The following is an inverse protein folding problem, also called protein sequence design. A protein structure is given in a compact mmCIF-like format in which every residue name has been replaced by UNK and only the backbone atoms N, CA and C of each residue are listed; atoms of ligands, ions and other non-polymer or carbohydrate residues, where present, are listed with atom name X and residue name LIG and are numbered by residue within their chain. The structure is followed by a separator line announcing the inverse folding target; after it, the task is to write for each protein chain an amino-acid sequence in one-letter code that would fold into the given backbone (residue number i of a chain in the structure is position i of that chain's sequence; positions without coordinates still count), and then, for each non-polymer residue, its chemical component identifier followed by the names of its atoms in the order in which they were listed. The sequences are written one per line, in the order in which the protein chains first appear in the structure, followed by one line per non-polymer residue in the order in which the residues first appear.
data_IF_003774627789
#
_entry.id   IF_003774627789
#
_cell.length_a   1.000
_cell.length_b   1.000
_cell.length_c   1.000
_cell.angle_alpha   90.00
_cell.angle_beta   90.00
_cell.angle_gamma   90.00
#
_symmetry.space_group_name_H-M   'P 1'
#
loop_
_entity.id
_entity.type
_entity.pdbx_description
1 polymer ?
#
# COMPACT_ATOMS: atom_id res chain seq x y z
N UNK A 1 -3.56 4.12 -2.01
CA UNK A 1 -2.72 4.27 -0.67
C UNK A 1 -3.26 5.21 0.23
N UNK A 2 -2.35 6.28 0.23
CA UNK A 2 -3.09 7.31 1.02
C UNK A 2 -4.29 7.98 0.96
N UNK A 3 -4.93 7.80 -0.34
CA UNK A 3 -6.33 8.10 -0.09
C UNK A 3 -7.40 7.12 0.68
N UNK A 4 -7.24 5.73 0.44
CA UNK A 4 -7.55 5.00 1.42
C UNK A 4 -7.56 5.01 2.90
N UNK A 5 -6.09 5.40 3.36
CA UNK A 5 -5.86 5.23 4.59
C UNK A 5 -6.25 6.45 5.53
N UNK A 6 -6.15 7.97 5.10
CA UNK A 6 -6.93 9.05 5.31
C UNK A 6 -8.36 8.77 5.75
N UNK A 7 -9.13 8.10 4.78
CA UNK A 7 -10.19 7.75 4.60
C UNK A 7 -10.61 7.02 5.67
N UNK A 8 -9.62 5.92 5.52
CA UNK A 8 -10.13 5.11 7.19
C UNK A 8 -9.70 5.71 8.37
N UNK A 9 -8.81 6.36 8.83
CA UNK A 9 -8.62 6.80 9.68
C UNK A 9 -9.89 8.01 9.80
N UNK A 10 -10.33 8.65 9.53
CA UNK A 10 -11.34 10.14 8.99
C UNK A 10 -12.74 9.33 9.38
N UNK A 11 -12.68 7.78 8.77
CA UNK A 11 -14.26 7.27 9.32
C UNK A 11 -14.34 6.35 10.33
N UNK A 12 -12.96 6.76 11.19
CA UNK A 12 -12.31 6.55 12.88
C UNK A 12 -13.15 7.59 13.56
N UNK A 13 -12.36 8.78 13.19
CA UNK A 13 -12.62 10.24 14.00
C UNK A 13 -11.26 10.05 14.85
N UNK A 14 -10.12 9.68 13.87
CA UNK A 14 -9.10 9.64 14.18
C UNK A 14 -8.80 11.76 13.95
N UNK A 15 -8.05 12.30 15.15
CA UNK A 15 -7.78 13.53 14.76
C UNK A 15 -6.73 14.65 14.48
N UNK A 16 -5.83 13.25 14.74
CA UNK A 16 -4.15 13.64 14.25
C UNK A 16 -3.61 12.40 13.67
N UNK A 17 -2.57 12.86 12.81
CA UNK A 17 -1.88 11.82 12.00
C UNK A 17 -0.57 12.21 12.31
N UNK A 18 0.99 11.52 12.17
CA UNK A 18 1.81 11.81 12.20
C UNK A 18 2.59 10.61 11.57
N UNK A 19 3.45 11.21 11.20
CA UNK A 19 3.92 10.49 9.71
C UNK A 19 5.48 10.89 9.75
N UNK A 20 6.50 10.20 9.49
CA UNK A 20 7.67 9.97 9.33
C UNK A 20 8.40 11.00 7.75
N UNK A 21 9.16 11.98 8.34
CA UNK A 21 9.93 12.66 6.86
C UNK A 21 11.01 12.72 6.19
N UNK A 22 11.70 12.71 5.39
CA UNK A 22 13.15 12.80 5.49
C UNK A 22 13.38 14.48 5.59
N UNK A 23 12.64 15.09 5.08
CA UNK A 23 12.56 16.69 5.23
C UNK A 23 12.31 17.39 6.82
N UNK A 24 11.59 16.42 7.36
CA UNK A 24 10.80 17.19 8.05
C UNK A 24 9.26 18.48 7.99
N UNK A 25 9.62 18.65 6.52
CA UNK A 25 9.04 20.08 6.83
C UNK A 25 7.84 20.15 6.25
N UNK A 26 6.84 20.22 6.99
CA UNK A 26 5.63 20.29 6.76
C UNK A 26 4.69 21.56 5.67
N UNK A 27 5.25 22.87 6.30
CA UNK A 27 5.10 23.64 5.03
C UNK A 27 4.89 23.73 3.78
N UNK A 28 6.46 23.00 3.20
CA UNK A 28 6.72 23.14 2.19
C UNK A 28 5.62 21.57 1.53
N UNK A 29 5.69 20.48 2.41
CA UNK A 29 4.88 19.33 1.57
C UNK A 29 3.63 19.65 1.37
N UNK A 30 2.85 20.83 2.39
CA UNK A 30 1.60 21.54 2.46
C UNK A 30 1.53 22.02 0.91
N UNK A 31 2.60 23.44 0.11
CA UNK A 31 2.72 24.08 -0.35
C UNK A 31 2.32 23.42 -1.58
N UNK A 32 3.50 21.52 -1.67
CA UNK A 32 3.64 20.75 -2.82
C UNK A 32 1.90 20.52 -3.01
N UNK A 33 1.53 19.81 -1.92
CA UNK A 33 -0.19 19.56 -1.92
C UNK A 33 -0.87 20.32 -2.87
N UNK A 34 -0.89 21.60 -2.52
CA UNK A 34 -1.67 22.33 -3.16
C UNK A 34 -1.83 22.61 -4.47
N UNK A 35 -0.13 22.44 -5.02
CA UNK A 35 0.11 22.98 -6.35
C UNK A 35 -0.56 21.50 -7.23
N UNK A 36 -0.64 20.36 -6.41
CA UNK A 36 -0.91 18.50 -7.04
C UNK A 36 -2.33 18.83 -6.85
N UNK A 37 -3.31 19.32 -6.56
CA UNK A 37 -4.68 19.53 -6.31
C UNK A 37 -5.49 20.39 -7.31
N UNK A 38 -4.84 21.33 -7.42
CA UNK A 38 -5.21 22.89 -7.90
C UNK A 38 -4.52 22.44 -9.31
N UNK A 39 -3.13 21.80 -10.08
CA UNK A 39 -2.49 21.35 -10.94
C UNK A 39 -2.57 22.61 -12.36
N UNK A 40 -2.08 23.49 -11.96
CA UNK A 40 -2.18 25.69 -12.49
C UNK A 40 -1.23 24.56 -14.28
N UNK A 41 -1.78 25.67 -14.64
CA UNK A 41 -1.10 25.26 -16.50
C UNK A 41 0.59 24.96 -16.42
N UNK A 42 0.53 25.50 -15.77
CA UNK A 42 2.55 25.86 -16.11
C UNK A 42 2.92 24.76 -15.21
N UNK A 43 2.77 24.33 -14.59
CA UNK A 43 2.99 22.93 -13.74
C UNK A 43 2.66 21.48 -15.07
N UNK A 44 0.87 21.37 -15.34
CA UNK A 44 0.52 20.59 -16.17
C UNK A 44 1.72 20.39 -17.16
N UNK A 45 1.89 21.77 -18.06
CA UNK A 45 2.62 22.11 -19.09
C UNK A 45 3.61 21.29 -19.14
N UNK A 46 4.47 21.20 -17.62
CA UNK A 46 5.80 20.95 -17.87
C UNK A 46 5.57 19.28 -17.57
N UNK A 47 4.67 19.00 -16.65
CA UNK A 47 4.65 17.47 -16.77
C UNK A 47 4.15 16.68 -17.93
N UNK A 48 3.50 17.16 -19.20
CA UNK A 48 3.56 16.46 -20.19
C UNK A 48 4.89 16.76 -20.78
N UNK A 49 5.43 17.35 -20.38
CA UNK A 49 6.85 17.96 -21.40
C UNK A 49 8.13 16.66 -21.24
N UNK A 50 7.88 16.60 -19.65
CA UNK A 50 8.69 15.28 -18.81
C UNK A 50 7.87 14.13 -19.02
N UNK A 51 6.53 14.12 -19.70
CA UNK A 51 6.38 12.45 -19.84
C UNK A 51 6.86 12.45 -21.18
N UNK A 52 6.10 13.40 -22.63
CA UNK A 52 7.12 13.15 -23.39
C UNK A 52 8.64 12.68 -23.93
N UNK A 53 9.48 13.02 -22.77
CA UNK A 53 11.17 12.57 -22.64
C UNK A 53 11.00 11.14 -22.69
N UNK A 54 9.89 10.33 -22.47
CA UNK A 54 9.61 8.72 -22.05
C UNK A 54 10.24 8.56 -20.44
N UNK A 55 10.13 9.62 -19.56
CA UNK A 55 10.48 9.53 -18.37
C UNK A 55 9.12 8.78 -17.18
N UNK A 56 9.15 7.93 -16.46
CA UNK A 56 8.58 6.83 -16.02
C UNK A 56 7.70 8.54 -14.97
N UNK A 57 5.86 8.28 -14.56
CA UNK A 57 4.91 9.17 -14.16
C UNK A 57 5.63 10.06 -12.96
N UNK A 58 6.45 9.07 -11.43
CA UNK A 58 7.31 9.52 -10.43
C UNK A 58 8.30 10.45 -10.70
N UNK A 59 9.05 10.63 -12.04
CA UNK A 59 10.39 11.01 -12.46
C UNK A 59 9.45 12.45 -12.93
N UNK A 60 8.87 12.60 -13.80
CA UNK A 60 8.28 13.22 -14.62
C UNK A 60 7.41 14.36 -13.74
N UNK A 61 6.92 13.92 -12.56
CA UNK A 61 6.21 14.62 -12.25
C UNK A 61 7.04 15.51 -10.94
N UNK A 62 8.20 14.43 -10.24
CA UNK A 62 9.14 14.83 -9.45
C UNK A 62 9.73 16.41 -10.38
N UNK A 63 10.20 16.39 -12.20
CA UNK A 63 10.81 17.33 -12.08
C UNK A 63 9.81 18.34 -12.68
N UNK A 64 8.52 18.63 -12.99
CA UNK A 64 7.51 19.09 -13.41
C UNK A 64 6.77 20.40 -12.26
N UNK A 65 7.00 19.25 -10.67
CA UNK A 65 7.07 20.10 -9.58
C UNK A 65 8.23 21.07 -9.20
N UNK A 66 9.85 20.20 -9.88
CA UNK A 66 10.77 21.42 -9.79
C UNK A 66 10.51 22.38 -10.58
N UNK A 67 10.42 22.54 -11.51
CA UNK A 67 10.63 23.40 -12.32
C UNK A 67 9.51 24.14 -11.93
N UNK A 68 8.09 23.89 -11.83
CA UNK A 68 7.06 24.73 -11.30
C UNK A 68 7.93 25.86 -9.62
N UNK A 69 7.66 25.14 -8.92
CA UNK A 69 8.21 25.61 -7.23
C UNK A 69 9.69 26.22 -7.45
N UNK A 70 10.72 26.28 -8.69
CA UNK A 70 12.39 26.93 -9.02
C UNK A 70 11.26 28.36 -9.65
N UNK A 71 10.24 28.78 -10.25
CA UNK A 71 9.87 29.94 -11.00
C UNK A 71 8.85 30.36 -9.69
N UNK A 72 8.00 30.61 -9.39
CA UNK A 72 7.30 30.49 -8.08
C UNK A 72 7.81 30.97 -6.70
N UNK A 73 8.64 30.04 -6.43
CA UNK A 73 9.14 30.32 -4.86
C UNK A 73 10.48 30.10 -4.43
N UNK A 74 11.43 30.34 -5.60
CA UNK A 74 13.12 30.78 -6.05
C UNK A 74 13.49 29.58 -4.65
N UNK A 75 14.32 29.37 -3.83
CA UNK A 75 15.30 28.52 -2.94
C UNK A 75 14.71 27.23 -2.73
N UNK A 76 13.21 27.52 -2.81
CA UNK A 76 12.31 26.48 -2.21
C UNK A 76 12.86 25.28 -3.28
N UNK A 77 13.23 25.24 -4.66
CA UNK A 77 13.75 24.34 -5.78
C UNK A 77 14.97 23.62 -5.58
N UNK A 78 16.24 24.35 -4.66
CA UNK A 78 16.79 23.41 -4.36
C UNK A 78 16.91 21.89 -3.05
N UNK A 79 15.44 22.25 -2.61
CA UNK A 79 15.19 21.19 -2.00
C UNK A 79 13.97 20.09 -2.47
N UNK A 80 13.57 20.19 -3.43
CA UNK A 80 13.07 19.33 -4.31
C UNK A 80 13.11 17.83 -5.01
N UNK A 81 14.42 18.16 -5.06
CA UNK A 81 15.30 16.08 -4.51
C UNK A 81 14.73 15.66 -3.17
N UNK A 82 14.42 16.37 -2.19
CA UNK A 82 14.01 15.55 -1.04
C UNK A 82 13.21 14.99 -1.15
N UNK A 83 11.81 16.07 -2.20
CA UNK A 83 10.40 15.91 -2.50
C UNK A 83 10.52 14.22 -3.09
N UNK A 84 11.32 13.76 -3.84
CA UNK A 84 11.60 12.22 -4.81
C UNK A 84 11.64 11.61 -3.55
N UNK A 85 11.86 11.21 -2.67
CA UNK A 85 12.44 10.40 -1.57
C UNK A 85 10.94 9.62 -1.15
N UNK A 86 11.10 8.43 -0.36
CA UNK A 86 9.64 7.96 -0.36
C UNK A 86 8.75 7.84 0.53
N UNK A 87 9.42 8.62 1.64
CA UNK A 87 8.55 8.74 2.83
C UNK A 87 7.62 10.29 2.89
N UNK A 88 8.71 11.00 2.04
CA UNK A 88 7.91 12.55 1.61
C UNK A 88 7.11 12.70 0.38
N UNK A 89 7.03 11.23 -0.50
CA UNK A 89 5.94 11.52 -1.57
C UNK A 89 4.74 10.59 -0.85
N UNK A 90 5.41 9.67 0.62
CA UNK A 90 3.70 9.45 0.73
C UNK A 90 2.91 10.36 1.69
N UNK A 91 4.04 11.39 2.49
CA UNK A 91 3.62 12.49 2.79
C UNK A 91 2.84 13.45 2.19
N UNK A 92 3.38 13.87 1.19
CA UNK A 92 2.60 14.81 0.23
C UNK A 92 1.59 13.69 -0.12
N UNK A 93 1.08 12.78 -0.22
CA UNK A 93 -0.51 12.38 -0.72
C UNK A 93 -1.35 12.07 0.14
N UNK A 94 -0.95 11.91 1.78
CA UNK A 94 -1.51 11.98 2.95
C UNK A 94 -2.18 13.40 3.11
N UNK A 95 -1.17 14.32 2.92
CA UNK A 95 -2.10 15.78 2.76
C UNK A 95 -2.48 16.10 1.79
N UNK A 96 -2.35 15.49 0.75
CA UNK A 96 -3.27 15.94 -0.77
C UNK A 96 -4.67 14.73 -0.23
N UNK A 97 -4.59 13.74 0.16
CA UNK A 97 -5.66 13.16 0.64
C UNK A 97 -6.47 13.67 1.52
N UNK A 98 -5.91 14.34 2.70
CA UNK A 98 -7.02 14.94 3.55
C UNK A 98 -7.23 16.36 3.22
N UNK A 99 -6.78 16.92 2.10
CA UNK A 99 -7.63 18.20 1.44
C UNK A 99 -8.33 17.75 0.82
N UNK A 100 -8.43 16.51 0.01
CA UNK A 100 -9.34 16.10 -0.81
C UNK A 100 -10.40 16.06 -0.50
N UNK A 101 -10.54 14.91 0.78
CA UNK A 101 -11.72 14.68 1.88
C UNK A 101 -11.83 15.41 2.53
N UNK A 102 -11.73 16.89 2.50
CA UNK A 102 -11.73 18.20 3.59
C UNK A 102 -12.16 17.49 5.33
N UNK A 103 -11.10 16.53 5.17
CA UNK A 103 -10.57 15.98 6.59
C UNK A 103 -10.09 17.14 7.73
N UNK A 104 -10.69 16.50 8.73
CA UNK A 104 -10.42 18.23 9.63
C UNK A 104 -8.82 17.06 10.74
N UNK A 105 -8.25 16.03 10.34
CA UNK A 105 -7.14 15.46 10.64
C UNK A 105 -6.14 16.40 10.80
N UNK A 106 -5.58 16.64 12.00
CA UNK A 106 -4.29 17.83 11.68
C UNK A 106 -3.40 16.59 11.46
N UNK A 107 -2.06 17.22 10.85
CA UNK A 107 -1.28 16.60 10.52
C UNK A 107 0.48 16.64 11.13
N UNK A 108 1.14 16.24 11.66
CA UNK A 108 2.37 16.26 12.44
C UNK A 108 3.62 15.39 11.51
N UNK A 109 4.79 16.48 11.18
CA UNK A 109 5.97 15.14 10.94
C UNK A 109 6.88 15.38 12.11
N UNK A 110 7.46 14.02 11.63
CA UNK A 110 8.81 14.00 12.39
C UNK A 110 10.07 13.25 11.28
N UNK A 111 11.44 13.84 11.65
CA UNK A 111 12.00 13.99 10.88
C UNK A 111 12.44 11.90 10.83
N UNK A 112 12.78 11.44 10.33
CA UNK A 112 12.87 10.27 10.09
C UNK A 112 14.82 9.91 10.65
N UNK A 113 14.87 9.18 11.65
CA UNK A 113 15.99 9.06 12.31
C UNK A 113 16.74 7.23 11.71
N UNK A 114 17.29 6.96 11.10
CA UNK A 114 18.24 5.56 10.44
C UNK A 114 18.04 5.41 8.84
N UNK A 115 18.42 4.12 8.45
CA UNK A 115 18.64 3.94 7.57
C UNK A 115 17.75 4.49 6.39
N UNK A 116 18.13 4.65 4.89
CA UNK A 116 17.20 4.64 3.86
C UNK A 116 15.92 3.81 3.41
N UNK A 117 15.16 3.69 3.09
CA UNK A 117 14.06 2.57 2.54
C UNK A 117 14.61 1.68 1.64
N UNK A 118 15.54 2.52 0.99
CA UNK A 118 16.31 1.55 -0.06
C UNK A 118 17.86 1.00 0.47
N UNK A 119 18.26 1.41 1.50
CA UNK A 119 19.47 0.44 2.28
C UNK A 119 19.19 -1.02 2.27
N UNK A 120 19.69 -1.26 1.62
CA UNK A 120 19.90 -2.62 1.88
C UNK A 120 20.83 -3.56 3.31
N UNK A 121 21.38 -3.19 3.53
CA UNK A 121 22.89 -3.16 4.50
C UNK A 121 22.28 -3.19 6.07
N UNK A 122 22.88 -3.80 6.88
CA UNK A 122 22.97 -3.76 8.23
C UNK A 122 23.41 -2.35 8.93
N UNK A 123 22.74 -1.31 9.39
CA UNK A 123 23.21 -0.43 10.07
C UNK A 123 22.93 -0.01 11.66
N UNK A 124 22.75 -1.01 11.95
CA UNK A 124 22.49 -1.39 13.73
C UNK A 124 20.70 -1.64 14.09
N UNK A 125 20.67 -0.72 14.80
CA UNK A 125 19.20 -0.58 15.80
C UNK A 125 18.45 -0.36 14.58
N UNK A 126 18.73 0.62 13.55
CA UNK A 126 17.88 1.38 12.70
C UNK A 126 18.14 0.58 11.17
N UNK A 127 18.25 -0.56 11.34
CA UNK A 127 18.47 -0.93 9.88
C UNK A 127 16.43 -1.38 9.08
N UNK A 128 16.97 -0.75 7.86
CA UNK A 128 15.58 -0.73 6.75
C UNK A 128 14.83 -2.14 7.39
N UNK A 129 13.54 -2.17 6.69
CA UNK A 129 12.49 -3.36 6.68
C UNK A 129 13.11 -4.13 5.64
N UNK A 130 13.51 -3.88 4.11
CA UNK A 130 14.18 -4.23 3.36
C UNK A 130 15.51 -5.21 3.98
N UNK A 131 16.41 -4.32 4.57
CA UNK A 131 17.30 -4.97 5.24
C UNK A 131 17.14 -6.09 5.62
N UNK A 132 16.37 -5.72 6.83
CA UNK A 132 15.88 -7.07 7.82
C UNK A 132 15.04 -7.90 6.68
N UNK A 133 14.64 -7.63 6.07
CA UNK A 133 14.38 -9.56 4.98
C UNK A 133 15.15 -10.16 4.66
N UNK A 134 15.82 -9.63 4.22
CA UNK A 134 17.24 -9.66 3.39
C UNK A 134 18.09 -10.78 4.20
N UNK A 135 18.57 -10.01 5.73
CA UNK A 135 19.03 -11.08 6.73
C UNK A 135 17.85 -12.15 6.93
N UNK A 136 16.59 -12.01 7.25
CA UNK A 136 16.30 -13.51 7.32
C UNK A 136 16.25 -14.00 6.53
N UNK A 137 16.50 -13.99 5.04
CA UNK A 137 16.79 -14.50 3.99
C UNK A 137 18.06 -15.73 4.34
N UNK A 138 18.87 -14.48 4.53
CA UNK A 138 20.09 -15.67 4.63
C UNK A 138 20.64 -15.97 6.37
N UNK A 139 19.55 -16.29 6.71
CA UNK A 139 19.63 -16.56 8.04
C UNK A 139 19.98 -16.20 9.01
N UNK A 140 20.74 -14.61 9.14
CA UNK A 140 21.33 -14.20 10.17
C UNK A 140 20.78 -13.29 11.14
N UNK A 141 20.00 -14.39 11.36
CA UNK A 141 18.41 -14.44 12.89
C UNK A 141 19.87 -12.98 14.46
N UNK A 142 21.05 -13.11 14.59
CA UNK A 142 21.75 -12.51 15.48
C UNK A 142 21.29 -10.89 15.06
N UNK A 143 21.58 -10.73 13.48
CA UNK A 143 21.42 -8.92 13.62
C UNK A 143 20.10 -8.73 13.25
N UNK A 144 18.95 -9.98 12.65
CA UNK A 144 17.57 -9.68 12.96
C UNK A 144 17.02 -9.41 14.22
N UNK A 145 17.86 -10.12 15.47
CA UNK A 145 17.59 -9.68 16.91
C UNK A 145 17.86 -8.01 17.23
N UNK A 146 19.06 -7.35 16.64
CA UNK A 146 19.54 -6.55 16.84
C UNK A 146 18.54 -5.21 16.05
N UNK A 147 18.36 -5.52 15.09
CA UNK A 147 17.17 -4.46 14.58
C UNK A 147 15.55 -4.51 14.60
N UNK A 148 15.86 -4.99 15.12
CA UNK A 148 14.07 -4.99 16.16
C UNK A 148 13.77 -5.08 17.39
N UNK A 149 12.72 -4.97 17.86
CA UNK A 149 12.10 -4.69 19.13
C UNK A 149 11.90 -6.43 19.61
N UNK A 150 12.58 -6.69 20.40
CA UNK A 150 12.35 -7.74 21.21
C UNK A 150 11.09 -8.64 21.34
N UNK A 151 9.60 -7.73 21.23
CA UNK A 151 8.21 -8.49 20.94
C UNK A 151 8.05 -8.43 19.44
N UNK A 152 9.12 -7.75 18.66
CA UNK A 152 8.92 -8.19 17.57
C UNK A 152 9.58 -9.10 16.86
N UNK A 153 10.89 -9.37 17.04
CA UNK A 153 11.81 -10.82 17.15
C UNK A 153 10.82 -11.81 17.92
N UNK A 154 10.70 -11.98 18.94
CA UNK A 154 9.62 -13.40 19.47
C UNK A 154 7.93 -13.79 18.73
N UNK A 155 7.59 -12.54 17.74
CA UNK A 155 6.54 -13.41 16.89
C UNK A 155 7.00 -13.52 15.75
N UNK A 156 8.38 -12.71 15.21
CA UNK A 156 9.17 -13.62 13.88
C UNK A 156 9.04 -14.81 14.12
N UNK A 157 9.90 -14.97 15.21
CA UNK A 157 10.29 -16.72 15.63
C UNK A 157 8.58 -17.60 16.11
N UNK A 158 7.88 -17.18 16.80
CA UNK A 158 6.42 -17.77 16.74
C UNK A 158 6.20 -18.19 15.67
N UNK A 159 6.11 -17.43 14.84
CA UNK A 159 5.57 -17.36 12.88
C UNK A 159 6.59 -18.36 11.96
N UNK A 160 7.70 -18.23 12.57
CA UNK A 160 7.98 -19.08 11.65
C UNK A 160 8.86 -20.47 11.92
N UNK A 161 8.77 -20.50 13.22
CA UNK A 161 8.93 -21.89 13.95
C UNK A 161 7.39 -22.90 13.16
N UNK A 162 6.03 -21.96 13.41
CA UNK A 162 5.06 -22.83 13.11
C UNK A 162 4.76 -22.84 11.44
N UNK A 163 5.41 -23.13 10.77
CA UNK A 163 5.62 -23.20 9.54
C UNK A 163 4.96 -21.87 8.87
N UNK A 164 4.64 -20.82 9.36
CA UNK A 164 3.59 -19.02 8.68
C UNK A 164 4.64 -18.01 8.30
N UNK A 165 5.82 -18.45 8.00
CA UNK A 165 6.90 -18.02 7.46
C UNK A 165 8.44 -18.36 7.25
N UNK A 166 9.20 -17.86 6.83
CA UNK A 166 8.98 -16.14 5.83
C UNK A 166 7.99 -16.95 4.39
N UNK A 167 7.30 -15.82 3.97
CA UNK A 167 6.59 -15.79 2.50
C UNK A 167 7.57 -14.60 1.78
N UNK A 168 7.59 -14.97 0.88
CA UNK A 168 8.99 -14.27 -0.11
C UNK A 168 8.37 -13.94 -1.16
N UNK A 169 8.26 -13.24 -2.03
CA UNK A 169 7.95 -13.19 -3.54
C UNK A 169 8.64 -14.39 -4.38
N UNK A 170 9.70 -14.96 -4.20
CA UNK A 170 9.41 -16.14 -4.77
C UNK A 170 8.55 -17.18 -4.60
N UNK A 171 8.16 -17.34 -3.49
CA UNK A 171 6.53 -18.06 -2.98
C UNK A 171 5.88 -17.83 -3.79
N UNK A 172 5.32 -16.85 -4.91
CA UNK A 172 4.66 -16.92 -5.81
C UNK A 172 4.60 -16.90 -7.11
N UNK A 173 6.08 -17.28 -7.39
CA UNK A 173 6.70 -17.72 -8.93
C UNK A 173 6.37 -18.02 -9.82
N UNK A 174 5.45 -19.41 -9.26
CA UNK A 174 4.88 -20.11 -10.10
C UNK A 174 4.06 -19.64 -10.98
N UNK A 175 2.74 -19.28 -9.61
CA UNK A 175 1.64 -18.97 -9.64
C UNK A 175 1.72 -17.56 -10.70
N UNK A 176 2.51 -16.63 -10.30
CA UNK A 176 2.94 -15.30 -11.43
C UNK A 176 3.09 -16.22 -12.85
N UNK A 177 4.20 -16.75 -13.03
CA UNK A 177 4.62 -17.29 -14.73
C UNK A 177 3.56 -18.10 -15.10
N UNK A 178 2.87 -19.19 -14.24
CA UNK A 178 2.11 -19.29 -14.67
C UNK A 178 0.39 -18.93 -15.61
N UNK A 179 0.45 -17.60 -14.74
CA UNK A 179 -0.83 -16.80 -14.76
C UNK A 179 -0.38 -16.37 -16.49
N UNK A 180 0.63 -15.07 -16.34
CA UNK A 180 1.03 -14.81 -17.48
C UNK A 180 1.27 -15.11 -18.28
N UNK A 181 1.50 -16.78 -18.53
CA UNK A 181 1.47 -17.65 -19.73
C UNK A 181 0.16 -18.19 -20.06
N UNK A 182 -0.19 -18.35 -19.39
CA UNK A 182 -1.97 -19.26 -19.68
C UNK A 182 -3.18 -18.27 -20.26
N UNK A 183 -2.74 -16.68 -20.06
CA UNK A 183 -3.80 -16.08 -20.12
C UNK A 183 -3.18 -14.83 -21.40
N UNK A 184 -4.19 -14.41 -21.76
CA UNK A 184 -3.99 -13.46 -23.42
C UNK A 184 -3.83 -12.01 -22.98
N UNK A 185 -3.08 -11.53 -24.34
CA UNK A 185 -3.05 -9.98 -23.84
C UNK A 185 -4.34 -9.03 -23.81
N UNK A 186 -5.72 -9.38 -24.61
CA UNK A 186 -6.68 -9.19 -24.11
C UNK A 186 -7.58 -9.01 -22.85
N UNK A 187 -7.21 -10.25 -21.89
CA UNK A 187 -7.28 -10.22 -20.50
C UNK A 187 -6.00 -9.57 -19.65
N UNK A 188 -5.27 -8.92 -19.81
CA UNK A 188 -4.80 -8.18 -19.63
C UNK A 188 -4.69 -6.72 -19.54
N UNK A 189 -5.53 -6.35 -20.99
CA UNK A 189 -5.61 -4.89 -21.03
C UNK A 189 -6.86 -4.83 -20.00
N UNK A 190 -7.69 -5.73 -19.70
CA UNK A 190 -9.14 -5.44 -18.46
C UNK A 190 -8.60 -4.90 -17.10
N UNK A 191 -7.20 -5.51 -16.84
CA UNK A 191 -6.73 -5.43 -15.53
C UNK A 191 -5.91 -4.13 -15.07
N UNK A 192 -6.45 -3.10 -13.54
CA UNK A 192 -5.95 -1.97 -13.64
C UNK A 192 -4.29 -2.03 -13.33
N UNK A 193 -4.10 -1.33 -14.12
CA UNK A 193 -2.43 -0.99 -14.30
C UNK A 193 -2.02 -1.46 -15.51
N UNK A 194 -2.32 -2.18 -16.42
CA UNK A 194 -2.12 -2.82 -17.71
C UNK A 194 -2.44 -1.24 -18.48
N UNK A 195 -1.09 -1.02 -19.14
CA UNK A 195 -1.40 0.57 -20.15
C UNK A 195 -0.21 0.50 -20.93
N UNK A 196 -0.04 1.59 -21.95
CA UNK A 196 1.14 1.60 -22.69
C UNK A 196 1.50 0.36 -23.29
N UNK A 197 1.04 -0.50 -23.59
CA UNK A 197 2.15 -1.77 -24.17
C UNK A 197 2.90 -3.10 -23.12
N UNK A 198 1.97 -2.68 -22.05
CA UNK A 198 2.82 -3.44 -20.79
C UNK A 198 2.19 -4.79 -21.06
N UNK A 199 1.25 -4.71 -21.23
CA UNK A 199 0.35 -6.38 -21.84
C UNK A 199 1.64 -7.18 -22.77
N UNK A 200 1.66 -6.62 -23.41
CA UNK A 200 2.64 -6.83 -25.07
C UNK A 200 4.35 -7.37 -23.90
N UNK A 201 4.87 -6.35 -23.16
CA UNK A 201 6.23 -6.48 -22.93
C UNK A 201 6.15 -8.00 -21.58
N UNK A 202 5.12 -8.08 -20.65
CA UNK A 202 4.98 -9.69 -20.06
C UNK A 202 4.75 -10.72 -20.45
N UNK A 203 4.16 -10.85 -22.07
CA UNK A 203 3.75 -11.99 -22.29
C UNK A 203 5.42 -12.23 -23.08
N UNK A 204 6.06 -11.26 -23.74
CA UNK A 204 6.92 -11.50 -24.53
C UNK A 204 8.58 -11.58 -23.52
N UNK A 205 7.97 -11.32 -22.35
CA UNK A 205 9.12 -11.72 -20.95
C UNK A 205 8.75 -12.96 -20.17
N UNK A 206 7.44 -13.14 -19.91
CA UNK A 206 7.12 -14.27 -19.67
C UNK A 206 7.14 -15.86 -20.19
N UNK A 207 7.26 -15.64 -21.83
CA UNK A 207 8.04 -16.37 -22.46
C UNK A 207 9.10 -16.92 -22.49
N UNK A 208 10.42 -16.53 -21.64
CA UNK A 208 11.94 -16.59 -22.16
C UNK A 208 12.12 -16.33 -20.51
N UNK A 209 11.73 -16.33 -19.26
CA UNK A 209 12.23 -15.99 -18.40
C UNK A 209 11.49 -17.46 -17.46
N UNK A 210 12.16 -18.13 -16.04
CA UNK A 210 11.68 -19.11 -15.82
C UNK A 210 11.72 -18.70 -14.08
N UNK A 211 12.64 -17.44 -13.87
CA UNK A 211 12.46 -17.21 -12.13
C UNK A 211 11.74 -15.63 -12.10
N UNK A 212 11.32 -15.53 -11.51
CA UNK A 212 10.55 -14.20 -10.87
C UNK A 212 11.42 -13.24 -11.14
N UNK A 213 12.42 -12.94 -10.88
CA UNK A 213 13.84 -11.71 -10.35
C UNK A 213 13.71 -11.72 -12.24
N UNK A 214 14.10 -12.80 -13.01
CA UNK A 214 14.81 -12.39 -14.49
C UNK A 214 13.37 -12.13 -15.08
N UNK A 215 11.87 -12.15 -15.04
CA UNK A 215 10.95 -11.73 -15.49
C UNK A 215 10.66 -9.95 -14.84
N UNK A 216 10.42 -9.73 -13.69
CA UNK A 216 10.60 -7.97 -13.78
C UNK A 216 11.97 -7.40 -14.18
N UNK A 217 12.86 -8.00 -14.33
CA UNK A 217 14.03 -7.53 -14.73
C UNK A 217 13.93 -7.09 -16.14
N UNK A 218 13.87 -8.55 -16.92
CA UNK A 218 13.07 -8.20 -18.48
C UNK A 218 11.91 -7.03 -18.67
N UNK A 219 10.46 -7.45 -18.56
CA UNK A 219 9.61 -6.09 -18.03
C UNK A 219 10.16 -4.45 -17.10
N UNK A 220 11.40 -4.51 -16.56
CA UNK A 220 11.76 -3.34 -16.09
C UNK A 220 12.13 -2.60 -16.92
N UNK A 221 11.77 -0.93 -17.67
CA UNK A 221 12.43 -0.25 -18.18
C UNK A 221 12.60 1.46 -17.90
N UNK A 222 13.03 2.60 -18.33
CA UNK A 222 12.88 4.13 -18.04
C UNK A 222 11.83 4.01 -17.39
N UNK A 223 10.30 3.87 -18.51
CA UNK A 223 9.39 3.90 -18.09
C UNK A 223 8.08 3.03 -17.16
N UNK A 224 8.68 2.30 -16.87
CA UNK A 224 8.05 0.89 -16.13
C UNK A 224 9.34 0.91 -14.70
N UNK A 225 9.05 1.09 -13.65
CA UNK A 225 9.86 1.04 -11.84
C UNK A 225 9.05 -0.40 -11.54
N UNK A 226 10.17 -0.98 -10.92
CA UNK A 226 10.24 -2.77 -10.28
C UNK A 226 8.51 -2.51 -9.94
N UNK A 227 8.20 -1.34 -8.93
CA UNK A 227 7.21 -1.40 -8.06
C UNK A 227 5.98 -1.16 -8.83
N UNK A 228 5.75 -0.64 -9.85
CA UNK A 228 4.99 -0.26 -10.59
C UNK A 228 4.58 -2.00 -11.42
N UNK A 229 5.50 -2.64 -11.92
CA UNK A 229 5.40 -3.95 -12.29
C UNK A 229 5.27 -5.09 -11.43
N UNK A 230 5.95 -5.08 -9.80
CA UNK A 230 5.24 -6.04 -8.88
C UNK A 230 3.64 -5.79 -8.71
N UNK A 231 2.85 -4.07 -8.45
CA UNK A 231 1.65 -3.82 -8.35
C UNK A 231 0.62 -4.70 -9.27
N UNK A 232 1.24 -4.26 -10.67
CA UNK A 232 0.03 -4.87 -12.08
C UNK A 232 0.48 -6.25 -11.81
N UNK A 233 1.38 -7.16 -11.51
CA UNK A 233 1.36 -8.77 -11.23
C UNK A 233 0.18 -8.86 -10.35
N UNK A 234 0.34 -8.12 -9.05
CA UNK A 234 -0.79 -8.66 -8.35
C UNK A 234 -2.01 -8.11 -8.83
N UNK A 235 -2.57 -7.01 -8.80
CA UNK A 235 -3.88 -6.96 -9.70
C UNK A 235 -4.15 -8.00 -10.88
N UNK A 236 -3.31 -8.02 -11.39
CA UNK A 236 -3.40 -9.59 -12.35
C UNK A 236 -3.83 -11.02 -11.81
N UNK A 237 -3.20 -10.81 -10.68
CA UNK A 237 -3.65 -12.47 -9.52
C UNK A 237 -4.80 -12.39 -9.22
N UNK A 238 -5.05 -11.00 -8.48
CA UNK A 238 -6.69 -10.51 -8.28
C UNK A 238 -7.72 -10.53 -8.77
N UNK A 239 -7.34 -10.40 -10.20
CA UNK A 239 -8.38 -9.63 -11.42
C UNK A 239 -8.93 -8.57 -11.44
N UNK A 240 -8.10 -7.47 -10.90
CA UNK A 240 -8.75 -5.83 -10.14
C UNK A 240 -8.82 -5.69 -11.48
N UNK A 241 -9.75 -4.91 -11.46
CA UNK A 241 -10.73 -4.10 -12.73
C UNK A 241 -9.93 -2.38 -12.36
N UNK A 242 -10.48 -1.76 -13.70
CA UNK A 242 -9.90 -0.41 -13.71
C UNK A 242 -11.39 0.41 -12.87
N UNK A 243 -12.69 -0.39 -13.26
CA UNK A 243 -13.80 -0.11 -12.28
C UNK A 243 -13.84 -0.14 -11.33
N UNK A 244 -13.44 -1.21 -10.73
CA UNK A 244 -13.85 -1.35 -9.05
C UNK A 244 -12.48 -0.49 -8.67
N UNK A 245 -11.22 -0.22 -9.66
CA UNK A 245 -10.50 1.01 -8.63
C UNK A 245 -11.04 2.21 -8.79
N UNK A 246 -11.91 3.08 -9.81
CA UNK A 246 -12.42 4.23 -10.02
C UNK A 246 -13.04 3.94 -8.75
N UNK A 247 -14.41 3.34 -8.65
CA UNK A 247 -15.64 3.18 -7.75
C UNK A 247 -15.16 3.11 -6.02
N UNK A 248 -13.76 2.18 -5.75
CA UNK A 248 -13.21 2.38 -4.36
C UNK A 248 -12.35 4.11 -4.00
N UNK A 249 -12.23 4.57 -5.23
CA UNK A 249 -11.44 6.06 -4.81
C UNK A 249 -12.69 7.25 -5.08
N UNK A 250 -13.93 6.73 -5.52
CA UNK A 250 -15.02 7.72 -5.48
C UNK A 250 -16.15 7.60 -4.36
N UNK A 251 -16.08 6.06 -3.62
CA UNK A 251 -16.54 5.95 -2.32
C UNK A 251 -16.18 5.86 -1.14
N UNK A 252 -14.93 5.56 -1.32
CA UNK A 252 -13.53 5.09 -0.18
C UNK A 252 -14.34 3.82 0.24
N UNK A 253 -13.33 3.45 1.42
CA UNK A 253 -13.76 2.33 2.27
C UNK A 253 -14.78 1.97 2.69
N UNK A 254 -15.59 0.74 2.13
CA UNK A 254 -17.47 0.57 2.79
C UNK A 254 -17.25 -0.06 4.02
N UNK A 255 -15.98 -0.38 4.93
CA UNK A 255 -16.23 -1.42 5.74
C UNK A 255 -14.50 -0.28 6.57
N UNK A 256 -14.92 -0.85 8.31
CA UNK A 256 -13.85 -0.68 9.11
C UNK A 256 -13.76 -2.21 9.84
N UNK A 257 -12.32 -2.20 9.22
CA UNK A 257 -12.20 -4.31 9.76
C UNK A 257 -10.78 -3.81 10.86
N UNK A 258 -11.33 -4.45 11.97
CA UNK A 258 -10.51 -4.91 12.89
C UNK A 258 -9.93 -5.96 12.77
N UNK A 259 -8.22 -5.45 13.28
CA UNK A 259 -7.53 -7.15 13.23
C UNK A 259 -6.80 -6.73 14.76
N UNK A 260 -6.73 -6.04 15.74
CA UNK A 260 -6.67 -6.21 16.77
C UNK A 260 -6.75 -5.01 17.55
N UNK A 261 -6.79 -4.80 19.15
CA UNK A 261 -7.17 -3.94 19.68
C UNK A 261 -6.47 -4.51 21.49
N UNK A 262 -6.67 -3.26 21.97
CA UNK A 262 -6.19 -3.52 23.68
C UNK A 262 -7.34 -2.53 24.29
N UNK A 263 -7.20 -2.89 26.03
CA UNK A 263 -8.40 -2.47 26.43
C UNK A 263 -9.00 -1.06 26.25
N UNK A 264 -8.03 0.01 25.91
CA UNK A 264 -7.98 1.18 25.88
C UNK A 264 -8.95 1.18 24.38
N UNK A 265 -7.81 0.27 23.23
CA UNK A 265 -9.01 0.84 21.68
C UNK A 265 -10.45 -0.04 21.96
N UNK A 266 -10.60 -1.40 23.04
CA UNK A 266 -12.03 -1.67 22.96
C UNK A 266 -13.21 -0.58 23.84
N UNK A 267 -12.39 -0.08 24.45
CA UNK A 267 -13.09 1.25 25.30
C UNK A 267 -13.55 2.25 24.18
N UNK A 268 -12.59 2.97 22.88
CA UNK A 268 -13.01 3.78 21.77
C UNK A 268 -13.82 2.94 21.00
N UNK A 269 -13.46 1.95 20.63
CA UNK A 269 -14.02 1.26 19.54
C UNK A 269 -15.77 1.42 20.35
N UNK A 270 -16.16 0.83 21.51
CA UNK A 270 -17.59 1.30 22.17
C UNK A 270 -18.06 2.08 21.92
N UNK A 271 -16.97 3.25 22.07
CA UNK A 271 -17.68 4.81 22.15
C UNK A 271 -17.93 5.09 21.08
N UNK A 272 -16.79 4.85 19.72
CA UNK A 272 -17.41 5.37 18.60
C UNK A 272 -18.23 4.53 17.66
N UNK A 273 -18.42 3.61 17.71
CA UNK A 273 -19.36 1.90 16.78
C UNK A 273 -20.81 3.38 16.82
N UNK A 274 -21.53 3.88 17.55
CA UNK A 274 -22.88 3.74 16.87
C UNK A 274 -22.88 5.65 15.97
N UNK A 275 -21.68 6.18 16.01
CA UNK A 275 -21.50 7.17 15.26
C UNK A 275 -21.20 6.99 13.74
N UNK A 276 -20.23 5.59 13.66
CA UNK A 276 -19.57 5.39 12.09
C UNK A 276 -20.97 5.24 11.18
N UNK A 277 -20.29 5.75 10.39
CA UNK A 277 -20.99 6.17 8.95
C UNK A 277 -20.63 5.01 8.05
N UNK A 278 -19.83 3.32 8.33
CA UNK A 278 -19.77 2.70 8.14
C UNK A 278 -19.57 1.21 8.88
N UNK A 279 -20.04 0.05 8.61
CA UNK A 279 -20.29 -0.86 9.27
C UNK A 279 -18.42 -1.08 9.52
N UNK A 280 -18.64 -1.54 10.94
CA UNK A 280 -17.35 -1.96 11.56
C UNK A 280 -17.42 -3.60 11.98
N UNK A 281 -16.42 -4.32 11.26
CA UNK A 281 -15.98 -5.65 11.07
C UNK A 281 -15.28 -6.02 11.87
N UNK A 282 -15.93 -6.80 13.10
CA UNK A 282 -14.81 -7.47 14.20
C UNK A 282 -14.70 -9.03 13.74
N UNK A 283 -15.89 -9.89 13.38
CA UNK A 283 -15.77 -11.12 12.88
C UNK A 283 -16.11 -11.30 11.69
N UNK A 284 -15.51 -11.69 11.44
CA UNK A 284 -15.78 -11.89 9.32
C UNK A 284 -16.62 -12.83 9.45
N UNK A 285 -16.96 -13.50 9.83
CA UNK A 285 -18.32 -14.51 9.31
C UNK A 285 -19.53 -13.65 9.68
N UNK A 286 -19.93 -12.60 10.16
CA UNK A 286 -21.13 -11.75 10.70
C UNK A 286 -20.97 -10.85 9.53
N UNK A 287 -20.60 -10.54 8.56
CA UNK A 287 -20.34 -9.58 7.59
C UNK A 287 -21.83 -9.58 6.39
N UNK A 288 -22.21 -10.21 6.43
CA UNK A 288 -23.90 -10.88 5.97
C UNK A 288 -24.69 -9.65 6.52
N UNK A 289 -24.65 -10.08 8.17
CA UNK A 289 -25.25 -9.94 9.11
C UNK A 289 -25.36 -8.15 9.28
N UNK A 290 -24.09 -7.92 9.12
CA UNK A 290 -23.73 -6.47 8.94
C UNK A 290 -23.91 -5.58 7.95
N UNK A 291 -24.13 -6.15 6.82
CA UNK A 291 -24.64 -5.76 5.35
C UNK A 291 -25.87 -4.95 5.41
N UNK A 292 -26.93 -6.03 5.86
CA UNK A 292 -28.31 -6.18 5.84
C UNK A 292 -28.46 -5.04 7.15
N UNK A 293 -28.16 -4.68 7.94
CA UNK A 293 -28.54 -3.95 8.69
C UNK A 293 -27.94 -2.78 8.44
N UNK A 294 -26.62 -2.25 8.39
CA UNK A 294 -26.53 -1.30 7.18
C UNK A 294 -27.64 -0.74 6.64
N UNK A 295 -28.00 -1.71 5.15
CA UNK A 295 -28.38 -1.24 4.07
C UNK A 295 -30.35 -1.05 5.00
N UNK A 296 -30.60 -1.57 6.32
CA UNK A 296 -31.95 -1.31 7.11
C UNK A 296 -31.20 0.46 7.49
N UNK A 297 -30.43 0.65 8.13
CA UNK A 297 -30.20 1.72 9.04
C UNK A 297 -30.00 2.63 8.69
N UNK A 298 -29.92 3.36 7.04
CA UNK A 298 -29.50 4.25 6.65
C UNK A 298 -28.24 4.77 6.01
N UNK A 299 -27.25 3.85 6.37
CA UNK A 299 -25.99 4.30 5.97
C UNK A 299 -25.69 3.99 4.58
N UNK A 300 -24.98 5.31 4.16
CA UNK A 300 -24.78 5.33 2.85
C UNK A 300 -23.39 4.73 2.29
N UNK A 301 -24.00 3.33 2.21
CA UNK A 301 -22.85 2.30 1.82
C UNK A 301 -23.31 1.48 0.58
N UNK A 302 -22.32 1.41 -0.33
CA UNK A 302 -22.56 0.77 -1.76
C UNK A 302 -22.19 -0.62 -1.24
N UNK A 303 -23.57 -1.41 -1.23
CA UNK A 303 -23.60 -2.92 -0.83
C UNK A 303 -22.74 -3.80 -2.22
N UNK A 304 -22.74 -3.77 -2.97
CA UNK A 304 -21.66 -4.19 -4.51
C UNK A 304 -20.65 -4.11 -4.01
N UNK A 305 -19.49 -2.90 -3.76
CA UNK A 305 -18.64 -2.05 -3.87
C UNK A 305 -18.21 -2.95 -1.99
N UNK A 306 -19.02 -2.96 -1.10
CA UNK A 306 -18.74 -3.63 -0.06
C UNK A 306 -18.23 -4.78 -0.06
N UNK A 307 -19.06 -5.68 -0.81
CA UNK A 307 -18.53 -7.19 -1.20
C UNK A 307 -17.05 -7.17 -1.92
N UNK A 308 -17.46 -6.57 -3.44
CA UNK A 308 -16.15 -6.57 -3.86
C UNK A 308 -14.83 -6.62 -3.07
N UNK A 309 -14.74 -5.12 -2.11
CA UNK A 309 -13.58 -4.89 -1.10
C UNK A 309 -13.34 -6.11 -0.34
N UNK A 310 -14.61 -6.41 0.52
CA UNK A 310 -14.57 -7.56 1.32
C UNK A 310 -13.81 -8.74 0.84
N UNK A 311 -14.47 -9.23 0.01
CA UNK A 311 -13.70 -9.99 -0.85
C UNK A 311 -12.64 -10.15 -1.26
N UNK A 312 -12.26 -9.11 -2.20
CA UNK A 312 -10.74 -8.78 -1.92
C UNK A 312 -9.72 -9.43 -0.96
N UNK A 313 -10.23 -8.83 0.23
CA UNK A 313 -9.13 -8.87 0.95
C UNK A 313 -9.03 -10.48 1.46
N UNK A 314 -10.22 -11.24 2.05
CA UNK A 314 -10.54 -12.74 2.03
C UNK A 314 -9.79 -13.60 0.66
N UNK A 315 -9.82 -13.15 -0.70
CA UNK A 315 -9.12 -13.86 -1.44
C UNK A 315 -7.41 -13.52 -1.18
N UNK A 316 -7.19 -12.34 -0.92
CA UNK A 316 -5.46 -12.15 -0.57
C UNK A 316 -5.10 -13.00 0.63
N UNK A 317 -5.96 -13.20 1.88
CA UNK A 317 -5.20 -13.96 3.04
C UNK A 317 -5.49 -15.00 2.98
N UNK A 318 -6.56 -15.72 1.76
CA UNK A 318 -6.27 -17.08 1.52
C UNK A 318 -5.17 -17.32 0.81
N UNK A 319 -5.45 -16.74 -0.26
CA UNK A 319 -3.33 -17.13 -1.24
C UNK A 319 -2.42 -17.09 0.17
N UNK A 320 -2.14 -15.81 0.70
CA UNK A 320 -1.39 -16.09 1.45
C UNK A 320 -0.88 -16.68 2.57
N UNK A 321 -2.42 -17.73 2.99
CA UNK A 321 -2.16 -18.79 3.85
C UNK A 321 -1.99 -19.70 3.01
N UNK A 322 -2.13 -20.11 1.71
CA UNK A 322 -1.29 -20.83 0.70
C UNK A 322 -0.03 -20.71 0.71
N UNK A 323 0.47 -19.14 0.33
CA UNK A 323 2.36 -19.65 0.27
C UNK A 323 3.11 -19.79 1.71
N UNK A 324 2.73 -20.82 2.86
CA UNK A 324 3.17 -20.30 4.12
C UNK A 324 3.85 -21.87 3.93
N UNK A 325 5.25 -21.93 4.37
CA UNK A 325 6.22 -22.91 3.57
C UNK A 325 5.43 -24.33 4.31
N UNK A 326 5.03 -24.33 5.31
CA UNK A 326 4.59 -25.88 6.01
C UNK A 326 2.96 -26.04 5.64
N UNK A 327 2.57 -26.44 4.70
CA UNK A 327 1.25 -27.07 4.18
C UNK A 327 0.15 -27.38 5.39
N UNK A 328 -0.89 -27.20 5.40
CA UNK A 328 -1.61 -27.36 6.80
C UNK A 328 -1.50 -26.83 7.85
N UNK A 329 -0.26 -25.83 7.79
CA UNK A 329 -0.70 -24.52 9.33
C UNK A 329 -1.23 -23.23 9.16
N UNK A 330 -1.95 -23.51 7.87
CA UNK A 330 -3.12 -22.38 7.76
C UNK A 330 -4.70 -23.02 7.44
N UNK A 331 -5.25 -23.59 8.05
CA UNK A 331 -6.77 -23.90 7.94
C UNK A 331 -7.21 -22.97 7.55
N UNK A 332 -8.03 -23.36 6.37
CA UNK A 332 -9.12 -22.14 6.03
C UNK A 332 -8.72 -20.74 5.34
N UNK A 333 -9.59 -19.89 5.59
CA UNK A 333 -9.59 -18.82 5.40
C UNK A 333 -8.92 -17.91 6.24
N UNK A 334 -7.93 -17.15 6.72
CA UNK A 334 -7.52 -16.82 8.14
C UNK A 334 -9.09 -15.72 8.51
N UNK A 335 -8.91 -15.27 7.87
CA UNK A 335 -10.19 -14.17 8.24
C UNK A 335 -11.47 -14.52 9.09
N UNK A 336 -11.63 -16.17 9.03
CA UNK A 336 -12.87 -16.90 9.49
C UNK A 336 -12.23 -17.28 10.73
N UNK A 337 -10.77 -18.00 10.52
CA UNK A 337 -10.41 -19.10 11.70
C UNK A 337 -9.50 -18.27 12.80
N UNK A 338 -8.95 -17.18 12.63
CA UNK A 338 -8.08 -15.91 13.29
C UNK A 338 -9.21 -15.16 14.25
N UNK A 339 -8.87 -15.30 15.20
CA UNK A 339 -9.90 -14.03 16.10
C UNK A 339 -9.49 -13.05 16.33
N UNK A 340 -10.02 -11.88 16.49
CA UNK A 340 -9.17 -10.40 16.72
C UNK A 340 -8.73 -10.45 17.75
N UNK A 341 -7.24 -10.00 17.40
CA UNK A 341 -5.87 -9.98 18.47
C UNK A 341 -6.43 -8.82 19.45
N UNK A 342 -6.85 -9.56 20.71
CA UNK A 342 -7.14 -8.91 21.94
C UNK A 342 -5.75 -9.31 22.80
N UNK A 343 -5.18 -7.57 23.39
CA UNK A 343 -4.10 -7.52 24.66
C UNK A 343 -4.99 -6.85 25.70
N UNK A 344 -4.41 -7.36 26.99
CA UNK A 344 -4.87 -6.19 27.88
C UNK A 344 -3.96 -4.85 28.12
N UNK A 345 -2.95 -4.76 27.74
CA UNK A 345 -1.94 -3.76 27.91
C UNK A 345 -1.82 -3.32 26.38
#
# INVERSE_FOLDING_TARGET
FALGSVWTLDLIFATHMVFGSETADLEMLKTTADVLIHEPEDYTSSLKTHLKKGLSFPNARKFALRDFLAREFGPLSERIEEIGRSNNILGLEYITAIKLLGSQIDVSVVKRVGAEDTETEFTGEFSSATAIRNMIAAEEWDRVKQSVPETSYAALKREFSAGRGPVTPESLETTIISLIRANTREKFSGIYGFGEGLDARFKFCADRCTALHDLLDCIKTKRFTRTRISRTILNAVFGIEPTFVKKSRACGPQFLRVLGFNNRGREFLSYVKKDLSVPLITTASMWKKLLAKSQKGNLEIDAALFKEQLFLDFRASSLFGFLCPQRNTVDGIMDFTEPVRYREE
#
